data_IF_926429723073
#
_entry.id   IF_926429723073
#
_cell.length_a   1.000
_cell.length_b   1.000
_cell.length_c   1.000
_cell.angle_alpha   90.00
_cell.angle_beta   90.00
_cell.angle_gamma   90.00
#
_symmetry.space_group_name_H-M   'P 1'
#
loop_
_entity.id
_entity.type
_entity.pdbx_description
1 polymer ?
#
# COMPACT_ATOMS: atom_id res chain seq x y z
N UNK A 1 -9.08 7.80 21.49
CA UNK A 1 -9.50 6.79 22.20
C UNK A 1 -8.95 5.30 21.35
N UNK A 2 -9.04 4.70 21.91
CA UNK A 2 -7.83 3.52 21.35
C UNK A 2 -9.28 2.20 21.16
N UNK A 3 -9.16 1.53 20.06
CA UNK A 3 -10.23 0.60 20.86
C UNK A 3 -9.78 -1.26 19.74
N UNK A 4 -9.79 -2.17 20.96
CA UNK A 4 -9.09 -3.28 20.37
C UNK A 4 -10.09 -3.67 19.42
N UNK A 5 -10.27 -4.12 18.42
CA UNK A 5 -11.72 -4.89 17.38
C UNK A 5 -11.31 -6.18 17.37
N UNK A 6 -10.78 -6.76 17.43
CA UNK A 6 -9.88 -7.91 17.20
C UNK A 6 -8.54 -8.27 17.53
N UNK A 7 -7.65 -9.65 17.86
CA UNK A 7 -6.83 -10.14 18.14
C UNK A 7 -5.91 -9.81 16.99
N UNK A 8 -4.70 -8.60 16.84
CA UNK A 8 -4.16 -8.11 16.09
C UNK A 8 -4.69 -6.61 15.29
N UNK A 9 -5.94 -5.99 15.19
CA UNK A 9 -6.42 -5.35 14.80
C UNK A 9 -6.53 -4.06 15.79
N UNK A 10 -6.30 -2.71 16.01
CA UNK A 10 -6.76 -1.49 16.24
C UNK A 10 -7.14 -0.39 15.77
N UNK A 11 -8.43 -0.02 16.08
CA UNK A 11 -8.86 1.18 15.59
C UNK A 11 -8.65 2.32 16.75
N UNK A 12 -7.90 3.37 16.24
CA UNK A 12 -7.75 4.91 16.75
C UNK A 12 -8.29 6.14 16.94
N UNK A 13 -9.07 6.78 17.29
CA UNK A 13 -10.15 7.49 16.59
C UNK A 13 -10.04 9.04 17.22
N UNK A 14 -9.69 10.25 16.79
CA UNK A 14 -9.48 11.26 17.23
C UNK A 14 -10.02 12.21 16.76
N UNK A 15 -11.32 12.26 17.17
CA UNK A 15 -12.25 13.48 16.62
C UNK A 15 -11.17 14.69 17.02
N UNK A 16 -11.77 15.63 15.99
CA UNK A 16 -10.99 17.27 15.50
C UNK A 16 -12.08 17.69 15.15
N UNK A 17 -12.11 19.20 15.42
CA UNK A 17 -12.99 20.37 14.24
C UNK A 17 -11.77 21.20 13.66
N UNK A 18 -10.69 21.02 14.06
CA UNK A 18 -9.94 22.19 13.35
C UNK A 18 -9.66 22.00 11.92
N UNK A 19 -9.66 20.76 11.08
CA UNK A 19 -9.91 20.22 10.13
C UNK A 19 -11.15 20.08 9.04
N UNK A 20 -11.40 20.81 7.90
CA UNK A 20 -12.43 20.52 7.38
C UNK A 20 -12.83 18.71 6.58
N UNK A 21 -11.34 18.13 6.91
CA UNK A 21 -11.53 16.53 5.81
C UNK A 21 -11.47 15.75 7.04
N UNK A 22 -11.62 14.44 6.48
CA UNK A 22 -11.50 13.15 7.48
C UNK A 22 -10.36 12.73 6.64
N UNK A 23 -9.69 12.68 7.58
CA UNK A 23 -8.18 11.15 7.08
C UNK A 23 -8.88 9.61 7.77
N UNK A 24 -8.46 8.86 6.69
CA UNK A 24 -8.60 7.48 7.43
C UNK A 24 -7.05 6.86 6.75
N UNK A 25 -6.39 6.37 7.70
CA UNK A 25 -5.27 5.79 7.73
C UNK A 25 -5.30 4.45 8.05
N UNK A 26 -4.69 3.24 7.62
CA UNK A 26 -4.44 2.02 7.65
C UNK A 26 -3.19 1.59 7.55
N UNK A 27 -2.66 0.46 8.46
CA UNK A 27 -1.39 0.00 8.30
C UNK A 27 -1.60 -0.75 8.39
N UNK A 28 -0.66 -2.17 7.32
CA UNK A 28 -0.73 -3.47 7.86
C UNK A 28 0.71 -3.68 8.37
N UNK A 29 1.42 -4.03 9.18
CA UNK A 29 2.75 -4.02 9.61
C UNK A 29 3.32 -6.02 9.61
N UNK A 30 4.16 -6.13 9.68
CA UNK A 30 4.71 -7.84 9.26
C UNK A 30 5.91 -7.45 9.71
N UNK A 31 6.85 -8.41 10.67
CA UNK A 31 8.15 -8.59 10.06
C UNK A 31 8.72 -8.21 8.37
N UNK A 32 9.82 -7.14 9.11
CA UNK A 32 10.96 -7.00 7.36
C UNK A 32 11.51 -8.03 7.03
N UNK A 33 11.71 -8.41 5.54
CA UNK A 33 12.28 -8.95 5.00
C UNK A 33 12.55 -9.45 4.05
N UNK A 34 14.03 -9.29 3.56
CA UNK A 34 14.94 -9.50 1.70
C UNK A 34 13.39 -10.05 0.87
N UNK A 35 12.84 -11.45 1.50
CA UNK A 35 12.16 -11.95 0.65
C UNK A 35 10.92 -11.09 -0.23
N UNK A 36 10.49 -10.60 1.23
CA UNK A 36 8.76 -10.25 0.81
C UNK A 36 8.87 -8.36 0.76
N UNK A 37 9.68 -7.63 0.73
CA UNK A 37 9.67 -6.38 0.76
C UNK A 37 9.35 -5.87 -0.90
N UNK A 38 10.28 -6.36 -2.00
CA UNK A 38 9.47 -6.07 -3.11
C UNK A 38 8.36 -6.30 -3.41
N UNK A 39 8.16 -7.12 -2.67
CA UNK A 39 6.69 -8.24 -3.41
C UNK A 39 5.29 -7.06 -2.86
N UNK A 40 5.47 -6.83 -1.52
CA UNK A 40 4.48 -5.89 -0.93
C UNK A 40 4.54 -4.58 -1.54
N UNK A 41 6.08 -4.21 -1.94
CA UNK A 41 5.66 -2.98 -2.59
C UNK A 41 4.77 -3.11 -3.66
N UNK A 42 5.64 -4.09 -5.03
CA UNK A 42 4.60 -4.11 -5.99
C UNK A 42 3.07 -4.41 -5.89
N UNK A 43 2.78 -4.81 -4.67
CA UNK A 43 1.62 -5.08 -4.37
C UNK A 43 0.58 -3.78 -4.06
N UNK A 44 0.99 -2.97 -3.57
CA UNK A 44 0.64 -1.97 -2.98
C UNK A 44 -0.09 -0.83 -4.83
N UNK A 45 1.46 -0.98 -5.57
CA UNK A 45 0.79 -0.99 -7.15
C UNK A 45 -0.30 -1.26 -7.81
N UNK A 46 -0.50 -2.07 -7.42
CA UNK A 46 -1.45 -3.50 -7.98
C UNK A 46 -2.66 -3.06 -7.75
N UNK A 47 -2.68 -2.83 -6.16
CA UNK A 47 -4.36 -2.18 -5.44
C UNK A 47 -4.53 -0.74 -5.90
N UNK A 48 -3.49 -0.05 -6.43
CA UNK A 48 -3.54 1.13 -6.76
C UNK A 48 -4.17 1.59 -8.15
N UNK A 49 -4.10 0.57 -9.03
CA UNK A 49 -4.49 0.48 -10.60
C UNK A 49 -5.69 0.16 -10.39
N UNK A 50 -5.56 -1.03 -10.34
CA UNK A 50 -7.49 -1.54 -10.16
C UNK A 50 -8.20 -2.43 -9.36
N UNK A 51 -9.48 -2.96 -9.50
CA UNK A 51 -9.95 -3.79 -8.41
C UNK A 51 -10.86 -4.13 -9.26
N UNK A 52 -11.48 -5.36 -8.89
CA UNK A 52 -12.59 -5.96 -9.33
C UNK A 52 -13.61 -5.05 -10.61
N UNK A 53 -14.17 -3.74 -9.20
CA UNK A 53 -15.31 -3.39 -10.16
C UNK A 53 -14.64 -1.66 -10.46
N UNK A 54 -13.31 -1.62 -10.45
CA UNK A 54 -12.92 -0.35 -11.23
C UNK A 54 -11.60 -0.94 -11.56
N UNK A 55 -11.95 -1.14 -13.31
CA UNK A 55 -11.02 -2.04 -14.02
C UNK A 55 -9.62 -1.57 -14.74
N UNK A 56 -9.73 -0.01 -14.45
CA UNK A 56 -8.18 0.99 -15.08
C UNK A 56 -8.38 2.12 -13.91
N UNK A 57 -7.07 2.70 -14.20
CA UNK A 57 -6.43 3.98 -13.39
C UNK A 57 -7.70 5.44 -13.85
N UNK A 58 -8.70 5.04 -14.31
CA UNK A 58 -9.52 6.15 -15.25
C UNK A 58 -10.76 5.80 -13.95
N UNK A 59 -10.91 4.42 -14.35
CA UNK A 59 -12.34 4.41 -13.01
C UNK A 59 -12.44 4.62 -11.77
N UNK A 60 -11.24 4.02 -10.94
CA UNK A 60 -10.79 4.64 -9.73
C UNK A 60 -10.40 6.18 -9.65
N UNK A 61 -9.85 6.69 -10.51
CA UNK A 61 -10.05 8.41 -10.68
C UNK A 61 -11.44 8.90 -10.52
N UNK A 62 -12.09 8.15 -11.33
CA UNK A 62 -13.54 9.48 -11.21
C UNK A 62 -14.43 8.96 -10.09
N UNK A 63 -14.16 7.85 -9.71
CA UNK A 63 -14.67 7.27 -8.57
C UNK A 63 -14.13 8.81 -7.35
N UNK A 64 -12.97 8.83 -7.23
CA UNK A 64 -12.02 9.45 -6.64
C UNK A 64 -12.80 11.13 -6.67
N UNK A 65 -12.30 11.24 -7.98
CA UNK A 65 -13.56 12.56 -8.34
C UNK A 65 -15.45 13.03 -7.77
N UNK A 66 -15.43 11.61 -8.28
CA UNK A 66 -17.43 11.58 -7.20
C UNK A 66 -17.22 11.95 -6.08
N UNK A 67 -16.60 11.38 -5.07
CA UNK A 67 -16.10 11.47 -3.80
C UNK A 67 -15.61 13.08 -3.59
N UNK A 68 -16.00 14.01 -4.28
CA UNK A 68 -15.45 15.49 -4.34
C UNK A 68 -14.09 15.27 -4.02
N UNK A 69 -13.15 14.91 -5.44
CA UNK A 69 -12.10 15.05 -5.16
C UNK A 69 -11.07 14.31 -3.84
N UNK A 70 -11.62 13.22 -3.59
CA UNK A 70 -10.72 12.45 -2.17
C UNK A 70 -9.45 12.30 -2.95
N UNK A 71 -8.54 11.91 -1.86
CA UNK A 71 -7.03 11.75 -2.32
C UNK A 71 -6.91 10.53 -1.34
N UNK A 72 -6.21 9.14 -2.29
CA UNK A 72 -6.11 7.71 -1.76
C UNK A 72 -4.82 7.71 -2.29
N UNK A 73 -4.32 6.56 -1.85
CA UNK A 73 -2.78 6.26 -1.71
C UNK A 73 -2.01 5.18 -1.21
N UNK A 74 -1.63 4.24 -1.76
CA UNK A 74 -0.94 3.36 -0.65
C UNK A 74 0.70 3.95 -0.87
N UNK A 75 1.36 3.33 -0.08
CA UNK A 75 2.95 2.92 0.46
C UNK A 75 3.44 2.01 1.20
N UNK A 76 5.16 1.88 1.36
CA UNK A 76 6.12 1.35 1.95
C UNK A 76 6.38 2.15 2.99
N UNK A 77 6.70 1.54 4.04
CA UNK A 77 7.70 1.96 4.90
C UNK A 77 8.21 0.98 6.20
N UNK A 78 9.20 1.16 6.36
CA UNK A 78 10.07 0.53 7.25
C UNK A 78 10.24 1.23 8.52
N UNK A 79 10.04 0.39 9.69
CA UNK A 79 10.29 1.12 11.47
C UNK A 79 11.04 -0.16 11.38
N UNK A 80 12.11 0.02 12.47
CA UNK A 80 13.02 -0.41 12.85
C UNK A 80 12.75 -2.19 11.85
N UNK A 81 12.63 -3.26 12.49
CA UNK A 81 12.29 -4.34 11.54
C UNK A 81 10.98 -4.93 11.75
N UNK A 82 9.77 -3.64 11.34
CA UNK A 82 8.87 -3.95 11.29
C UNK A 82 8.60 -3.35 9.53
N UNK A 83 8.24 -3.85 8.72
CA UNK A 83 8.00 -3.95 7.09
C UNK A 83 6.38 -3.30 7.36
N UNK A 84 6.09 -1.95 6.60
CA UNK A 84 4.82 -1.27 6.95
C UNK A 84 3.88 -1.27 5.64
N UNK A 85 2.82 -1.80 4.99
CA UNK A 85 1.96 -1.24 3.73
C UNK A 85 0.97 -0.29 4.49
N UNK A 86 1.44 1.26 3.86
CA UNK A 86 0.33 2.33 4.60
C UNK A 86 -0.82 2.48 3.28
N UNK A 87 -2.03 2.38 3.86
CA UNK A 87 -3.26 3.01 3.09
C UNK A 87 -3.52 4.35 3.41
N UNK A 88 -3.58 5.25 2.59
CA UNK A 88 -4.09 6.99 3.07
C UNK A 88 -5.32 7.17 2.37
N UNK A 89 -6.37 7.77 2.58
CA UNK A 89 -7.48 8.67 2.27
C UNK A 89 -8.13 9.48 2.68
N UNK A 90 -8.33 10.74 2.04
CA UNK A 90 -8.59 12.11 2.55
C UNK A 90 -9.96 12.59 1.87
N UNK A 91 -10.93 12.93 2.53
CA UNK A 91 -12.40 12.75 2.17
C UNK A 91 -12.56 14.00 2.40
N UNK A 92 -13.47 14.80 2.54
CA UNK A 92 -14.40 16.00 2.44
C UNK A 92 -15.31 15.84 3.78
N UNK A 93 -15.23 16.37 4.70
CA UNK A 93 -16.68 16.20 5.79
C UNK A 93 -17.55 16.14 5.30
N UNK A 94 -18.33 15.46 5.61
CA UNK A 94 -19.84 15.33 4.30
C UNK A 94 -20.71 16.94 5.07
N UNK A 95 -20.66 17.34 6.28
CA UNK A 95 -21.16 18.41 6.95
C UNK A 95 -20.91 19.62 6.26
N UNK A 96 -19.62 19.60 5.16
CA UNK A 96 -19.81 21.57 4.69
C UNK A 96 -20.21 20.90 3.32
N UNK A 97 -20.20 20.09 2.54
CA UNK A 97 -20.35 19.62 1.70
C UNK A 97 -22.28 19.34 1.28
N UNK A 98 -22.90 19.39 2.15
CA UNK A 98 -24.12 18.82 2.02
C UNK A 98 -24.46 17.49 2.23
N UNK A 99 -23.75 16.88 2.06
CA UNK A 99 -23.60 15.40 1.85
C UNK A 99 -23.45 14.13 2.97
N UNK A 100 -23.98 13.74 3.89
CA UNK A 100 -23.66 12.88 4.81
C UNK A 100 -23.19 11.54 4.54
N UNK A 101 -23.64 10.87 3.23
CA UNK A 101 -22.68 9.84 3.02
C UNK A 101 -21.73 9.62 2.16
N UNK A 102 -20.81 10.82 2.16
CA UNK A 102 -19.48 10.72 1.53
C UNK A 102 -18.34 9.72 2.25
N UNK A 103 -18.40 9.62 4.00
CA UNK A 103 -17.85 9.10 4.79
C UNK A 103 -18.34 7.52 4.27
N UNK A 104 -19.43 6.91 4.51
CA UNK A 104 -19.71 6.34 4.37
C UNK A 104 -19.37 5.40 2.77
N UNK A 105 -19.45 6.28 1.42
CA UNK A 105 -19.27 6.08 0.51
C UNK A 105 -17.82 5.64 0.25
N UNK A 106 -16.59 6.65 1.14
CA UNK A 106 -15.31 6.73 1.43
C UNK A 106 -14.81 5.32 1.84
N UNK A 107 -15.50 4.47 2.66
CA UNK A 107 -15.11 3.68 3.50
C UNK A 107 -15.72 2.31 2.48
N UNK A 108 -16.51 2.29 1.36
CA UNK A 108 -17.10 1.20 0.21
C UNK A 108 -15.76 1.38 -0.39
N UNK A 109 -15.52 2.35 -0.86
CA UNK A 109 -14.24 2.39 -1.58
C UNK A 109 -13.00 2.20 -1.33
N UNK A 110 -12.70 2.10 0.01
CA UNK A 110 -11.06 1.46 0.42
C UNK A 110 -11.73 -0.34 0.72
N UNK A 111 -13.47 -0.78 0.98
CA UNK A 111 -13.26 -2.09 0.72
C UNK A 111 -13.17 -2.66 -0.29
N UNK A 112 -13.84 -1.92 -1.24
CA UNK A 112 -13.61 -2.45 -2.76
C UNK A 112 -11.63 -2.66 -2.82
N UNK A 113 -11.38 -1.68 -2.83
CA UNK A 113 -9.61 -1.75 -3.12
C UNK A 113 -8.53 -3.07 -1.90
N UNK A 114 -9.35 -2.93 -1.34
CA UNK A 114 -8.94 -3.82 0.18
C UNK A 114 -9.33 -5.16 -0.27
N UNK A 115 -10.40 -5.34 -0.27
CA UNK A 115 -11.02 -6.37 -0.48
C UNK A 115 -11.82 -6.95 -2.21
N UNK A 116 -11.55 -6.50 -2.84
CA UNK A 116 -11.68 -6.91 -3.71
C UNK A 116 -11.27 -6.80 -5.08
N UNK A 117 -9.47 -7.26 -4.86
CA UNK A 117 -8.42 -7.10 -6.00
C UNK A 117 -9.12 -7.51 -7.24
N UNK A 118 -8.18 -7.06 -8.28
CA UNK A 118 -8.80 -8.08 -9.98
C UNK A 118 -7.78 -9.64 -9.62
N UNK A 119 -8.32 -10.25 -8.87
CA UNK A 119 -7.74 -11.49 -8.44
C UNK A 119 -8.55 -12.39 -9.29
N UNK A 120 -8.14 -13.00 -10.41
CA UNK A 120 -8.67 -14.85 -11.02
C UNK A 120 -8.02 -15.39 -11.09
N UNK A 121 -8.41 -17.01 -10.35
CA UNK A 121 -7.58 -18.29 -10.26
C UNK A 121 -6.63 -18.24 -9.59
N UNK A 122 -6.94 -17.60 -8.20
CA UNK A 122 -5.11 -17.47 -7.34
C UNK A 122 -4.34 -16.89 -7.72
N UNK A 123 -4.82 -15.60 -8.82
CA UNK A 123 -3.69 -14.68 -9.60
C UNK A 123 -3.96 -13.26 -10.12
N UNK A 124 -3.13 -12.61 -9.63
CA UNK A 124 -3.55 -11.35 -10.10
C UNK A 124 -3.66 -11.09 -11.95
N UNK A 125 -4.70 -10.34 -12.45
CA UNK A 125 -4.67 -10.10 -14.06
C UNK A 125 -3.13 -9.97 -14.48
N UNK A 126 -2.66 -10.65 -15.20
CA UNK A 126 -1.38 -10.48 -16.12
C UNK A 126 -0.92 -9.59 -16.31
N UNK A 127 -1.72 -8.87 -17.52
CA UNK A 127 -0.85 -7.59 -18.08
C UNK A 127 -1.11 -6.23 -16.92
N UNK A 128 -2.15 -6.11 -16.11
CA UNK A 128 -1.83 -5.48 -14.91
C UNK A 128 -0.71 -6.13 -13.98
N UNK A 129 -0.16 -6.74 -13.78
CA UNK A 129 1.11 -7.51 -12.76
C UNK A 129 2.21 -7.25 -13.95
N UNK A 130 2.58 -7.45 -15.19
CA UNK A 130 3.88 -7.06 -15.73
C UNK A 130 3.90 -5.66 -15.90
N UNK A 131 2.47 -4.44 -15.74
CA UNK A 131 3.08 -3.37 -15.96
C UNK A 131 3.41 -2.94 -15.12
N UNK A 132 3.26 -2.93 -14.19
CA UNK A 132 3.22 -2.55 -12.33
C UNK A 132 4.69 -3.16 -11.91
N UNK A 133 5.15 -4.52 -12.53
CA UNK A 133 6.40 -4.88 -12.34
C UNK A 133 7.51 -4.45 -13.01
N UNK A 134 7.33 -3.90 -14.31
CA UNK A 134 8.23 -3.40 -15.28
C UNK A 134 8.25 -1.38 -14.63
N UNK A 135 7.32 -1.20 -14.17
CA UNK A 135 7.24 0.39 -14.11
C UNK A 135 7.77 0.27 -12.23
N UNK A 136 8.22 -0.63 -11.71
CA UNK A 136 8.77 -0.10 -10.17
C UNK A 136 10.40 -1.01 -10.68
N UNK A 137 10.67 -1.71 -11.15
CA UNK A 137 11.70 -1.91 -11.95
C UNK A 137 12.50 -0.60 -12.53
N UNK A 138 12.20 -0.29 -12.91
CA UNK A 138 12.50 1.28 -13.57
C UNK A 138 12.55 2.43 -12.88
N UNK A 139 11.48 2.61 -11.57
CA UNK A 139 11.86 3.22 -10.77
C UNK A 139 13.01 2.42 -9.78
N UNK A 140 13.10 1.31 -9.21
CA UNK A 140 14.43 0.79 -8.52
C UNK A 140 15.87 1.17 -9.21
N UNK A 141 15.63 0.88 -10.62
CA UNK A 141 16.82 1.37 -11.19
C UNK A 141 17.21 2.54 -11.26
N UNK A 142 16.34 3.78 -11.79
CA UNK A 142 16.39 5.24 -11.36
C UNK A 142 16.89 5.84 -10.32
N UNK A 143 16.69 4.76 -9.10
CA UNK A 143 17.26 5.07 -7.45
C UNK A 143 18.61 5.02 -7.39
N UNK A 144 19.17 5.06 -8.40
CA UNK A 144 20.53 4.10 -8.15
C UNK A 144 21.46 5.53 -9.33
N UNK A 145 20.17 6.31 -9.80
CA UNK A 145 20.97 7.37 -10.91
C UNK A 145 21.31 8.36 -10.04
N UNK A 146 20.41 8.86 -8.86
CA UNK A 146 20.59 9.77 -7.80
C UNK A 146 21.48 9.30 -6.91
N UNK A 147 22.77 10.50 -6.70
CA UNK A 147 23.32 9.75 -5.88
C UNK A 147 23.20 10.52 -4.25
N UNK A 148 22.45 10.93 -4.12
CA UNK A 148 22.27 11.26 -2.45
C UNK A 148 21.35 9.82 -2.16
N UNK A 149 20.17 9.55 -2.64
CA UNK A 149 19.83 7.60 -2.84
C UNK A 149 20.55 7.02 -2.44
N UNK A 150 21.61 6.64 -3.69
CA UNK A 150 22.29 6.05 -3.49
C UNK A 150 23.49 6.12 -2.12
N UNK A 151 24.14 7.31 -1.95
CA UNK A 151 24.96 7.21 -0.64
C UNK A 151 23.70 6.73 0.77
N UNK A 152 22.72 7.08 0.21
CA UNK A 152 21.96 6.56 1.92
C UNK A 152 21.41 5.31 1.84
N UNK A 153 21.88 4.32 1.21
CA UNK A 153 21.49 2.84 0.60
C UNK A 153 22.34 2.25 0.81
N UNK A 154 23.39 2.73 0.53
CA UNK A 154 25.01 2.56 0.95
C UNK A 154 25.19 2.53 1.70
N UNK A 155 24.89 3.75 2.95
CA UNK A 155 25.15 3.85 3.87
C UNK A 155 24.27 2.81 5.37
N UNK A 156 23.20 2.65 4.80
CA UNK A 156 21.87 1.52 5.76
C UNK A 156 22.91 -0.12 5.50
N UNK A 157 23.26 -0.29 4.09
CA UNK A 157 24.10 -1.61 4.04
C UNK A 157 25.51 -1.76 4.98
N UNK A 158 26.15 -0.82 4.94
CA UNK A 158 27.45 -0.41 5.77
C UNK A 158 26.98 -0.78 7.10
N UNK A 159 25.73 -0.04 7.78
CA UNK A 159 25.56 -0.21 9.33
C UNK A 159 24.81 -1.57 9.63
N UNK A 160 24.00 -1.69 8.89
CA UNK A 160 23.33 -2.86 9.31
C UNK A 160 24.17 -4.50 8.88
N UNK A 161 25.31 -4.16 7.55
CA UNK A 161 26.24 -5.44 7.84
C UNK A 161 25.79 -6.60 7.23
N UNK A 162 26.36 -7.62 8.53
CA UNK A 162 25.36 -8.88 7.83
C UNK A 162 23.78 -9.73 8.23
N UNK A 163 23.11 -7.99 8.73
CA UNK A 163 21.49 -8.66 8.55
C UNK A 163 21.02 -7.97 7.68
N UNK A 164 20.86 -9.34 6.92
CA UNK A 164 20.41 -9.73 5.57
C UNK A 164 18.81 -8.96 5.61
N UNK A 165 18.21 -8.84 6.71
CA UNK A 165 16.89 -8.05 6.24
C UNK A 165 17.14 -6.78 6.67
N UNK A 166 17.53 -5.92 7.86
CA UNK A 166 17.55 -4.92 8.02
C UNK A 166 18.59 -3.58 6.95
N UNK A 167 19.43 -4.44 5.95
CA UNK A 167 20.14 -3.86 4.90
C UNK A 167 19.62 -3.13 3.97
N UNK A 168 18.17 -4.09 3.50
CA UNK A 168 17.07 -4.03 2.33
C UNK A 168 16.17 -3.02 2.82
N UNK A 169 16.17 -1.95 2.12
CA UNK A 169 15.42 -0.90 2.21
C UNK A 169 13.98 -1.30 2.21
N UNK A 170 12.46 0.10 2.56
CA UNK A 170 11.38 -1.09 2.64
C UNK A 170 10.65 -1.32 0.92
N UNK A 171 11.50 -0.67 -0.12
CA UNK A 171 11.02 -0.91 -1.43
C UNK A 171 11.58 -2.25 -2.09
N UNK A 172 12.35 -3.18 -1.15
CA UNK A 172 13.02 -4.22 -1.49
C UNK A 172 14.36 -4.11 -2.36
N UNK A 173 14.19 -5.31 -3.49
CA UNK A 173 15.34 -5.37 -4.04
C UNK A 173 15.20 -5.76 -5.68
N UNK A 174 15.79 -5.53 -6.35
CA UNK A 174 15.58 -5.60 -7.93
C UNK A 174 15.49 -7.45 -8.42
N UNK A 175 16.18 -8.13 -7.32
CA UNK A 175 16.45 -9.59 -7.69
C UNK A 175 15.11 -10.43 -7.15
N UNK A 176 14.90 -9.72 -5.98
CA UNK A 176 13.32 -10.33 -5.47
C UNK A 176 12.57 -9.88 -6.36
N UNK A 177 12.34 -8.74 -7.06
CA UNK A 177 11.16 -8.39 -7.83
C UNK A 177 11.33 -9.55 -9.22
N UNK A 178 12.42 -9.47 -9.61
CA UNK A 178 12.68 -10.31 -11.36
C UNK A 178 11.62 -11.51 -10.66
N UNK A 179 12.10 -12.50 -9.84
CA UNK A 179 11.45 -14.05 -9.65
C UNK A 179 9.80 -13.87 -9.28
N UNK A 180 9.48 -12.93 -9.11
CA UNK A 180 8.15 -12.61 -8.42
C UNK A 180 6.59 -12.99 -9.27
N UNK A 181 5.77 -13.41 -9.17
CA UNK A 181 4.48 -14.21 -10.40
C UNK A 181 3.79 -13.36 -10.01
N UNK A 182 2.63 -13.46 -10.91
CA UNK A 182 1.46 -13.01 -10.34
C UNK A 182 0.65 -13.56 -9.10
N UNK A 183 0.71 -15.31 -9.17
CA UNK A 183 0.49 -16.15 -8.49
C UNK A 183 0.94 -15.67 -6.34
N UNK A 184 2.32 -15.98 -7.19
CA UNK A 184 3.08 -15.33 -5.73
C UNK A 184 2.12 -14.02 -5.06
N UNK A 185 2.06 -12.77 -5.95
CA UNK A 185 1.23 -11.58 -5.42
C UNK A 185 0.05 -12.18 -4.79
N UNK A 186 -0.40 -12.46 -5.22
CA UNK A 186 -1.67 -13.31 -4.54
C UNK A 186 -2.01 -13.79 -3.60
N UNK A 187 -0.60 -14.44 -2.79
CA UNK A 187 -0.57 -15.50 -2.26
C UNK A 187 -0.07 -14.27 -0.93
N UNK A 188 1.05 -13.35 -1.35
CA UNK A 188 1.42 -12.67 -0.55
C UNK A 188 0.33 -11.36 -0.11
N UNK A 189 -0.87 -11.20 -0.62
CA UNK A 189 -2.08 -10.23 -0.92
C UNK A 189 -2.91 -11.04 0.65
N UNK A 190 -2.72 -12.41 0.48
CA UNK A 190 -3.72 -12.82 1.54
C UNK A 190 -3.16 -13.36 3.20
N UNK A 191 -1.98 -13.48 2.70
CA UNK A 191 -0.97 -13.23 4.05
C UNK A 191 -1.28 -11.63 4.45
N UNK A 192 -1.31 -11.25 4.21
CA UNK A 192 -0.96 -9.58 4.52
C UNK A 192 -2.23 -9.15 5.07
N UNK A 193 -2.98 -9.94 4.67
CA UNK A 193 -4.77 -9.83 5.41
C UNK A 193 -4.64 -11.07 6.26
N UNK A 194 -4.12 -12.01 6.48
CA UNK A 194 -4.45 -12.77 7.81
C UNK A 194 -3.59 -12.66 8.46
N UNK A 195 -1.87 -12.21 8.91
CA UNK A 195 -1.20 -12.42 9.54
C UNK A 195 -0.72 -10.68 9.91
N UNK A 196 -0.89 -10.00 9.29
CA UNK A 196 -0.25 -8.89 9.20
C UNK A 196 -0.51 -8.17 11.03
N UNK A 197 -0.28 -7.21 11.55
CA UNK A 197 -0.63 -6.67 12.75
C UNK A 197 -1.40 -5.29 12.01
N UNK A 198 -2.33 -4.36 12.48
CA UNK A 198 -3.69 -3.44 11.21
C UNK A 198 -3.84 -2.46 12.58
#
# INVERSE_FOLDING_TARGET
>A
MAIQLQPGIQLTVIPTEKYKTIRIFIRFSAKHSEQTAAKRTLLTSLLETNSLHYPDQTALSTKLAELYGASFGLNVGKKGNLHQVNVSMSLVNGKYIGNPEVFNEGIAFLKEILFYPNIQDGRFEEETFQLEKENLTAYLHSLREDKQTLASLRLQELYFGEDADQKIPSFGSIATLEGATAAELAATYQSMLAEDQI
#
